data_IF_592730778771
#
_entry.id   IF_592730778771
#
_cell.length_a   1.000
_cell.length_b   1.000
_cell.length_c   1.000
_cell.angle_alpha   90.00
_cell.angle_beta   90.00
_cell.angle_gamma   90.00
#
_symmetry.space_group_name_H-M   'P 1'
#
loop_
_entity.id
_entity.type
_entity.pdbx_description
1 polymer ?
#
# COMPACT_ATOMS: atom_id res chain seq x y z
N UNK A 1 16.53 68.92 42.87
CA UNK A 1 17.14 67.01 42.38
C UNK A 1 16.16 66.18 41.24
N UNK A 2 16.49 66.48 39.88
CA UNK A 2 15.07 65.66 39.11
C UNK A 2 15.60 64.35 38.99
N UNK A 3 15.05 63.44 39.61
CA UNK A 3 15.66 61.86 39.10
C UNK A 3 14.85 61.44 37.96
N UNK A 4 15.18 61.23 36.83
CA UNK A 4 15.00 61.04 36.23
C UNK A 4 15.02 59.28 36.17
N UNK A 5 13.61 58.36 36.09
CA UNK A 5 13.63 56.90 36.06
C UNK A 5 13.40 56.25 34.65
N UNK A 6 14.45 56.02 33.97
CA UNK A 6 14.29 55.04 33.05
C UNK A 6 13.75 53.73 32.33
N UNK A 7 11.95 53.67 32.22
CA UNK A 7 12.20 52.36 32.04
C UNK A 7 12.53 51.61 30.77
N UNK A 8 12.69 50.40 31.11
CA UNK A 8 13.28 49.62 29.74
C UNK A 8 12.00 48.40 29.58
N UNK A 9 11.59 48.98 28.23
CA UNK A 9 10.42 48.44 27.72
C UNK A 9 11.45 46.95 26.81
N UNK A 10 11.12 45.74 27.83
CA UNK A 10 11.87 44.40 27.40
C UNK A 10 10.54 44.30 25.91
N UNK A 11 10.98 44.26 24.83
CA UNK A 11 10.31 43.95 23.79
C UNK A 11 10.79 41.89 23.59
N UNK A 12 9.52 41.46 23.94
CA UNK A 12 10.12 39.72 24.01
C UNK A 12 9.31 39.59 22.48
N UNK A 13 10.52 39.30 21.70
CA UNK A 13 10.08 38.91 20.22
C UNK A 13 9.39 37.23 20.13
N UNK A 14 8.16 37.14 20.58
CA UNK A 14 8.05 35.72 20.13
C UNK A 14 8.01 35.14 18.92
N UNK A 15 8.94 34.83 18.48
CA UNK A 15 9.54 33.85 17.39
C UNK A 15 8.49 32.43 17.21
N UNK A 16 7.32 32.77 16.74
CA UNK A 16 6.67 31.05 16.96
C UNK A 16 7.16 30.80 15.46
N UNK A 17 7.83 29.40 15.58
CA UNK A 17 8.30 28.77 14.66
C UNK A 17 7.18 27.89 14.42
N UNK A 18 6.78 28.03 13.50
CA UNK A 18 5.36 27.67 13.00
C UNK A 18 6.39 26.35 12.02
N UNK A 19 6.67 24.91 12.76
CA UNK A 19 6.85 23.90 12.10
C UNK A 19 5.78 23.66 10.88
N UNK A 20 6.37 23.50 10.09
CA UNK A 20 5.48 23.13 8.93
C UNK A 20 5.55 21.87 8.92
N UNK A 21 4.50 21.54 9.34
CA UNK A 21 4.46 19.90 9.25
C UNK A 21 4.63 19.94 7.66
N UNK A 22 5.70 19.15 7.46
CA UNK A 22 6.14 18.88 6.03
C UNK A 22 5.21 17.44 5.85
N UNK A 23 4.07 17.42 5.77
CA UNK A 23 3.30 16.19 5.12
C UNK A 23 4.76 15.86 3.93
N UNK A 24 5.09 14.89 4.10
CA UNK A 24 6.29 14.01 3.17
C UNK A 24 5.37 13.68 2.00
N UNK A 25 5.45 14.09 0.75
CA UNK A 25 4.95 14.30 -0.07
C UNK A 25 5.15 13.40 -1.19
N UNK A 26 4.34 12.33 -1.21
CA UNK A 26 4.62 11.21 -2.25
C UNK A 26 4.97 11.63 -3.73
N UNK A 27 5.77 11.32 -4.00
CA UNK A 27 6.26 12.13 -5.36
C UNK A 27 5.75 11.00 -6.60
N UNK A 28 5.24 11.45 -7.82
CA UNK A 28 4.49 11.05 -8.54
C UNK A 28 5.45 9.88 -9.37
N UNK A 29 6.31 9.68 -9.28
CA UNK A 29 7.63 8.88 -9.74
C UNK A 29 7.40 7.71 -8.94
N UNK A 30 7.47 7.42 -7.37
CA UNK A 30 6.91 6.90 -6.61
C UNK A 30 5.85 5.56 -6.98
N UNK A 31 4.97 6.22 -7.37
CA UNK A 31 3.93 5.51 -7.76
C UNK A 31 3.77 4.51 -8.80
N UNK A 32 3.56 3.03 -8.05
CA UNK A 32 3.37 2.23 -9.23
C UNK A 32 2.10 2.01 -9.77
N UNK A 33 1.24 1.65 -9.22
CA UNK A 33 -0.04 1.36 -9.50
C UNK A 33 -1.03 1.76 -8.43
N UNK A 34 -2.71 2.35 -9.41
CA UNK A 34 -3.39 2.16 -7.80
C UNK A 34 -4.45 1.78 -8.37
N UNK A 35 -4.91 0.88 -7.87
CA UNK A 35 -6.47 0.53 -7.89
C UNK A 35 -7.56 0.83 -7.18
N UNK A 36 -8.35 1.53 -7.25
CA UNK A 36 -9.70 2.08 -6.40
C UNK A 36 -10.61 0.94 -6.25
N UNK A 37 -10.61 0.22 -7.13
CA UNK A 37 -12.14 -0.87 -7.77
C UNK A 37 -13.10 -0.35 -7.25
N UNK A 38 -13.15 0.82 -8.01
CA UNK A 38 -14.47 1.60 -7.81
C UNK A 38 -15.38 1.36 -9.55
N UNK A 39 -14.97 0.63 -10.37
CA UNK A 39 -15.45 0.12 -11.44
C UNK A 39 -17.29 -0.57 -11.26
N UNK A 40 -18.51 0.40 -12.13
CA UNK A 40 -19.26 -0.07 -12.02
C UNK A 40 -19.87 -1.33 -13.01
N UNK A 41 -18.65 -2.07 -13.48
CA UNK A 41 -18.57 -3.04 -14.52
C UNK A 41 -17.32 -3.61 -14.29
N UNK A 42 -17.49 -4.88 -13.95
CA UNK A 42 -16.82 -6.06 -13.98
C UNK A 42 -15.56 -6.06 -15.39
N UNK A 43 -14.64 -5.76 -15.34
CA UNK A 43 -14.10 -6.11 -16.90
C UNK A 43 -12.83 -6.35 -16.36
N UNK A 44 -12.25 -5.08 -16.17
CA UNK A 44 -10.51 -4.73 -15.32
C UNK A 44 -10.47 -3.91 -14.14
N UNK A 45 -9.96 -4.42 -13.64
CA UNK A 45 -9.60 -3.00 -12.09
C UNK A 45 -8.69 -2.43 -12.62
N UNK A 46 -9.27 -1.51 -12.94
CA UNK A 46 -8.08 -0.09 -13.62
C UNK A 46 -7.44 0.86 -13.01
N UNK A 47 -6.32 1.02 -13.52
CA UNK A 47 -4.75 1.83 -12.82
C UNK A 47 -5.12 3.34 -12.77
N UNK A 48 -6.07 3.50 -12.43
CA UNK A 48 -6.25 5.16 -11.69
C UNK A 48 -4.41 5.75 -11.58
N UNK A 49 -3.62 5.33 -11.48
CA UNK A 49 -2.26 6.05 -11.91
C UNK A 49 -1.26 6.49 -12.80
N UNK A 50 -2.14 6.06 -13.81
CA UNK A 50 -2.23 6.24 -15.66
C UNK A 50 -1.31 5.70 -15.80
N UNK A 51 -0.13 5.13 -14.88
CA UNK A 51 0.90 3.89 -15.77
C UNK A 51 0.32 2.11 -16.46
N UNK A 52 -0.91 2.21 -17.10
CA UNK A 52 -1.47 1.34 -17.56
C UNK A 52 -1.22 0.00 -17.12
N UNK A 53 -1.44 0.00 -15.65
CA UNK A 53 -1.17 -1.42 -15.10
C UNK A 53 -2.55 -1.82 -14.82
N UNK A 54 -3.57 -2.03 -15.85
CA UNK A 54 -4.80 -2.30 -15.33
C UNK A 54 -5.18 -3.95 -15.15
N UNK A 55 -5.53 -4.29 -14.10
CA UNK A 55 -5.87 -5.96 -13.62
C UNK A 55 -6.84 -6.69 -14.48
N UNK A 56 -6.38 -7.55 -14.64
CA UNK A 56 -7.64 -8.65 -15.40
C UNK A 56 -8.17 -9.00 -14.44
N UNK A 57 -9.56 -9.87 -14.46
CA UNK A 57 -10.34 -9.86 -13.51
C UNK A 57 -10.73 -11.35 -14.37
N UNK A 58 -10.33 -12.59 -13.33
CA UNK A 58 -10.61 -13.61 -13.52
C UNK A 58 -11.50 -14.40 -12.15
N UNK A 59 -12.60 -15.19 -12.89
CA UNK A 59 -13.61 -15.60 -12.40
C UNK A 59 -14.82 -14.39 -12.46
N UNK A 60 -15.75 -14.38 -11.12
CA UNK A 60 -16.89 -13.06 -11.06
C UNK A 60 -16.86 -12.70 -9.87
N UNK A 61 -15.99 -11.51 -10.07
CA UNK A 61 -15.96 -10.45 -8.90
C UNK A 61 -17.35 -9.66 -8.70
N UNK A 62 -17.82 -9.29 -7.55
CA UNK A 62 -19.02 -8.68 -7.34
C UNK A 62 -18.42 -7.12 -7.06
N UNK A 63 -19.39 -6.34 -7.87
CA UNK A 63 -18.82 -4.68 -6.93
C UNK A 63 -19.85 -4.68 -6.10
N UNK A 64 -19.06 -4.46 -5.02
CA UNK A 64 -20.14 -3.41 -3.45
C UNK A 64 -19.50 -2.46 -3.24
N UNK A 65 -20.68 -1.83 -2.28
CA UNK A 65 -20.27 -0.93 -1.01
C UNK A 65 -19.23 -1.08 -0.62
N UNK A 66 -17.77 -0.13 -0.13
CA UNK A 66 -16.84 -0.63 0.46
C UNK A 66 -16.21 0.58 1.33
N UNK A 67 -14.97 0.44 1.52
CA UNK A 67 -14.53 1.67 2.56
C UNK A 67 -14.56 3.00 2.16
N UNK A 68 -13.79 3.09 0.55
CA UNK A 68 -14.28 4.41 -0.14
C UNK A 68 -15.00 3.76 -1.56
N UNK A 69 -16.33 4.25 -1.79
CA UNK A 69 -17.47 4.00 -2.43
C UNK A 69 -17.88 2.58 -2.65
N UNK A 70 -16.85 2.08 -3.82
CA UNK A 70 -17.21 0.59 -4.06
C UNK A 70 -15.66 -0.30 -3.83
N UNK A 71 -15.46 -1.35 -3.97
CA UNK A 71 -14.50 -2.29 -3.95
C UNK A 71 -14.95 -3.83 -4.32
N UNK A 72 -14.16 -4.21 -4.27
CA UNK A 72 -14.59 -5.80 -4.65
C UNK A 72 -14.42 -6.89 -3.90
N UNK A 73 -15.69 -7.80 -4.15
CA UNK A 73 -16.22 -8.67 -2.82
C UNK A 73 -15.05 -10.19 -4.11
N UNK A 74 -14.83 -10.81 -2.85
CA UNK A 74 -14.13 -12.54 -3.12
C UNK A 74 -14.50 -12.99 -2.34
N UNK A 75 -15.08 -15.08 -3.29
CA UNK A 75 -16.04 -15.55 -2.42
C UNK A 75 -15.57 -16.11 -1.44
N UNK A 76 -14.07 -16.08 -1.60
CA UNK A 76 -12.90 -17.29 -1.23
C UNK A 76 -13.09 -18.75 -2.39
N UNK A 77 -12.99 -18.58 -3.45
CA UNK A 77 -12.69 -19.40 -4.59
C UNK A 77 -11.32 -18.96 -5.43
N UNK A 78 -10.83 -20.37 -5.53
CA UNK A 78 -9.82 -20.47 -6.29
C UNK A 78 -10.72 -19.90 -7.78
N UNK A 79 -9.26 -19.26 -8.56
CA UNK A 79 -10.03 -18.45 -9.84
C UNK A 79 -10.75 -17.59 -9.65
N UNK A 80 -10.84 -16.95 -8.50
CA UNK A 80 -11.58 -15.60 -8.59
C UNK A 80 -10.56 -14.56 -7.98
N UNK A 81 -10.07 -13.54 -8.82
CA UNK A 81 -8.74 -12.75 -8.30
C UNK A 81 -8.87 -11.96 -9.49
N UNK A 82 -8.34 -10.73 -9.22
CA UNK A 82 -7.33 -9.78 -9.89
C UNK A 82 -5.69 -10.21 -10.51
N UNK A 83 -5.64 -10.43 -11.60
CA UNK A 83 -3.83 -10.49 -12.14
C UNK A 83 -3.63 -8.86 -12.86
N UNK A 84 -2.85 -8.48 -12.36
CA UNK A 84 -1.85 -7.13 -13.10
C UNK A 84 -0.43 -8.15 -13.87
N UNK A 85 -1.01 -7.89 -15.21
CA UNK A 85 0.14 -8.42 -15.83
C UNK A 85 1.50 -7.94 -15.68
N UNK A 86 2.53 -8.86 -15.66
CA UNK A 86 4.24 -8.27 -15.57
C UNK A 86 4.69 -7.46 -16.24
N UNK A 87 4.97 -6.55 -15.51
CA UNK A 87 5.85 -5.64 -16.28
C UNK A 87 7.48 -5.47 -15.03
N UNK A 88 7.95 -5.05 -15.80
CA UNK A 88 9.80 -5.16 -14.96
C UNK A 88 9.96 -3.98 -13.45
N UNK A 89 9.20 -3.05 -13.87
CA UNK A 89 9.02 -2.27 -13.01
C UNK A 89 8.19 -2.82 -11.35
N UNK A 90 7.85 -3.89 -11.84
CA UNK A 90 6.61 -4.97 -10.63
C UNK A 90 7.71 -5.64 -10.01
N UNK A 91 9.02 -5.87 -10.53
CA UNK A 91 10.31 -6.76 -9.30
C UNK A 91 10.69 -5.68 -8.54
N UNK A 92 10.05 -5.80 -7.18
CA UNK A 92 10.16 -4.31 -6.71
C UNK A 92 11.77 -4.77 -5.55
N UNK A 93 12.41 -3.75 -5.73
CA UNK A 93 13.57 -3.30 -4.69
C UNK A 93 13.39 -3.31 -3.78
N UNK A 94 12.50 -2.30 -3.18
CA UNK A 94 12.17 -1.66 -2.15
C UNK A 94 10.58 -1.44 -2.79
N UNK A 95 9.44 -1.26 -1.25
CA UNK A 95 8.45 -0.61 -1.82
C UNK A 95 7.81 -0.41 -0.72
N UNK A 96 6.44 -0.20 -0.92
CA UNK A 96 4.95 0.11 -0.26
C UNK A 96 3.80 -0.29 -1.00
N UNK A 97 2.94 -1.34 -0.26
CA UNK A 97 1.90 -1.60 -0.76
C UNK A 97 1.06 -1.63 0.01
N UNK A 98 0.06 -0.94 -0.03
CA UNK A 98 -1.13 -0.91 0.94
C UNK A 98 -2.79 -1.11 0.24
N UNK A 99 -3.50 -2.02 1.40
CA UNK A 99 -5.06 -1.63 0.82
C UNK A 99 -5.71 -2.06 2.24
N UNK A 100 -7.14 -1.54 1.45
CA UNK A 100 -8.29 -2.21 3.01
C UNK A 100 -9.04 -3.36 2.13
N UNK A 101 -9.12 -3.79 3.28
CA UNK A 101 -9.98 -5.16 3.48
C UNK A 101 -11.23 -5.22 4.33
N UNK A 102 -12.61 -5.99 4.60
CA UNK A 102 -12.83 -6.66 5.09
C UNK A 102 -12.84 -7.85 4.83
N UNK A 103 -11.91 -8.66 5.60
CA UNK A 103 -11.73 -9.95 5.58
C UNK A 103 -12.55 -10.89 6.40
N UNK A 104 -13.30 -11.88 5.93
CA UNK A 104 -14.18 -13.23 6.34
C UNK A 104 -13.45 -14.15 6.80
N UNK A 105 -13.58 -14.70 7.81
CA UNK A 105 -13.31 -16.15 8.56
C UNK A 105 -13.14 -16.75 7.35
N UNK A 106 -12.39 -17.65 6.87
CA UNK A 106 -12.73 -19.22 5.95
C UNK A 106 -12.32 -20.48 6.36
N UNK A 107 -11.49 -20.92 7.57
CA UNK A 107 -10.74 -21.57 8.18
C UNK A 107 -9.37 -22.27 7.14
N UNK A 108 -8.63 -21.12 6.41
CA UNK A 108 -7.66 -21.51 5.63
C UNK A 108 -6.94 -19.90 5.24
N UNK A 109 -5.76 -20.48 4.78
CA UNK A 109 -4.54 -18.98 4.25
C UNK A 109 -5.62 -18.33 3.56
N UNK A 110 -5.63 -17.19 3.65
CA UNK A 110 -6.04 -15.98 3.16
C UNK A 110 -5.28 -15.24 2.25
N UNK A 111 -4.65 -15.11 1.52
CA UNK A 111 -3.58 -13.69 0.75
C UNK A 111 -3.94 -12.89 0.06
N UNK A 112 -4.66 -11.49 0.38
CA UNK A 112 -5.10 -10.12 -0.37
C UNK A 112 -4.12 -9.80 -1.53
N UNK A 113 -2.90 -10.03 -1.52
CA UNK A 113 -1.98 -9.29 -2.50
C UNK A 113 -0.94 -9.91 -2.84
N UNK A 114 -0.36 -10.31 -3.85
CA UNK A 114 0.65 -11.29 -3.65
C UNK A 114 1.46 -10.79 -5.10
N UNK A 115 2.69 -10.91 -5.09
CA UNK A 115 3.21 -11.52 -6.51
C UNK A 115 4.28 -12.59 -5.96
N UNK A 116 3.96 -13.76 -6.43
CA UNK A 116 4.79 -15.10 -6.25
C UNK A 116 4.80 -15.63 -7.52
N UNK A 117 6.15 -16.44 -7.55
CA UNK A 117 5.99 -17.80 -8.44
C UNK A 117 5.09 -18.49 -8.03
N UNK A 118 4.26 -18.57 -8.69
CA UNK A 118 2.89 -19.35 -8.84
C UNK A 118 3.86 -21.01 -9.60
N UNK A 119 4.62 -20.90 -10.76
CA UNK A 119 4.73 -22.04 -11.17
C UNK A 119 5.30 -23.46 -9.73
N UNK A 120 6.37 -22.49 -9.49
CA UNK A 120 6.99 -22.90 -8.08
C UNK A 120 6.21 -23.33 -6.90
N UNK A 121 5.29 -23.18 -6.91
CA UNK A 121 4.60 -23.33 -6.10
C UNK A 121 4.33 -22.36 -4.78
N UNK A 122 4.91 -21.04 -5.19
CA UNK A 122 5.28 -19.73 -4.21
C UNK A 122 6.62 -20.08 -3.73
N UNK A 123 7.49 -20.66 -3.82
CA UNK A 123 8.93 -20.75 -3.63
C UNK A 123 9.61 -19.55 -3.42
N UNK A 124 9.85 -18.36 -4.55
CA UNK A 124 9.78 -17.23 -4.44
C UNK A 124 8.67 -16.02 -4.36
N UNK A 125 9.27 -15.14 -3.42
CA UNK A 125 8.37 -13.98 -3.86
C UNK A 125 8.69 -12.72 -3.82
N UNK A 126 8.16 -12.00 -4.04
CA UNK A 126 8.73 -10.61 -4.51
C UNK A 126 7.83 -10.09 -3.42
N UNK A 127 6.70 -9.93 -3.23
CA UNK A 127 6.00 -9.27 -1.77
C UNK A 127 4.42 -10.72 -1.51
N UNK A 128 4.62 -10.39 -0.31
CA UNK A 128 3.02 -11.93 -0.43
C UNK A 128 2.47 -11.27 1.30
N UNK A 129 1.30 -10.95 1.27
CA UNK A 129 0.58 -11.10 2.71
C UNK A 129 -0.18 -12.02 2.49
N UNK A 130 -0.26 -12.54 4.05
CA UNK A 130 -0.57 -13.52 4.06
C UNK A 130 -1.37 -13.71 5.42
N UNK A 131 -2.20 -14.09 6.10
CA UNK A 131 -3.27 -14.37 6.98
C UNK A 131 -3.88 -15.88 7.44
N UNK A 132 -2.91 -16.35 8.38
CA UNK A 132 -3.49 -17.80 8.79
C UNK A 132 -4.77 -18.36 9.16
N UNK A 133 -5.31 -19.35 8.85
CA UNK A 133 -6.68 -20.30 9.26
C UNK A 133 -6.97 -19.59 10.60
N UNK A 134 -6.00 -19.51 11.36
CA UNK A 134 -6.76 -19.40 13.24
C UNK A 134 -5.76 -18.57 13.22
N UNK A 135 -6.38 -17.24 14.25
CA UNK A 135 -5.91 -16.18 14.71
C UNK A 135 -5.69 -14.83 13.86
N UNK A 136 -6.00 -15.25 12.57
CA UNK A 136 -6.65 -14.33 11.40
C UNK A 136 -5.08 -13.22 11.44
N UNK A 137 -4.38 -13.03 12.08
CA UNK A 137 -3.36 -11.98 12.15
C UNK A 137 -2.44 -11.44 10.65
N UNK A 138 -2.57 -10.33 9.98
CA UNK A 138 -2.01 -10.38 8.95
C UNK A 138 -0.31 -10.12 8.38
N UNK A 139 0.45 -11.12 7.94
CA UNK A 139 1.98 -10.96 7.86
C UNK A 139 2.20 -10.40 6.15
N UNK A 140 3.52 -10.15 6.15
CA UNK A 140 3.89 -9.83 5.20
C UNK A 140 5.18 -10.24 4.91
N UNK A 141 5.76 -11.07 3.74
CA UNK A 141 6.73 -11.43 3.82
C UNK A 141 7.54 -11.06 2.04
N UNK A 142 8.73 -11.03 2.22
CA UNK A 142 9.46 -11.75 0.68
C UNK A 142 10.13 -12.84 0.81
N UNK A 143 10.82 -12.92 -0.33
CA UNK A 143 11.76 -14.31 -0.10
C UNK A 143 13.47 -13.76 -0.65
N UNK A 144 14.10 -14.28 -0.85
CA UNK A 144 15.97 -14.31 -0.94
C UNK A 144 16.65 -15.48 -1.22
N UNK A 145 15.52 -15.95 -2.39
CA UNK A 145 16.48 -17.44 -2.63
C UNK A 145 14.70 -18.85 -2.24
N UNK A 146 15.11 -19.78 -3.14
CA UNK A 146 13.50 -20.72 -2.84
C UNK A 146 13.75 -20.72 -1.23
N UNK A 147 12.42 -20.59 -1.01
CA UNK A 147 11.99 -20.88 -0.04
C UNK A 147 12.77 -20.03 1.80
N UNK A 148 13.55 -19.33 1.74
CA UNK A 148 14.37 -18.15 1.93
C UNK A 148 13.27 -17.19 2.44
N UNK A 149 12.38 -16.99 3.31
CA UNK A 149 11.03 -15.93 3.37
C UNK A 149 11.80 -15.14 4.27
N UNK A 150 11.72 -13.86 4.01
CA UNK A 150 11.44 -12.78 5.44
C UNK A 150 10.64 -12.07 5.65
N UNK A 151 10.06 -11.57 6.72
CA UNK A 151 9.05 -11.57 7.18
C UNK A 151 8.23 -10.15 7.97
N UNK A 152 7.68 -9.90 8.49
CA UNK A 152 7.16 -9.58 9.12
C UNK A 152 5.80 -9.41 9.84
N UNK A 153 5.41 -10.12 11.01
CA UNK A 153 4.28 -10.80 12.17
C UNK A 153 3.50 -10.11 12.49
N UNK A 154 2.44 -9.47 11.91
CA UNK A 154 1.50 -8.57 12.62
C UNK A 154 0.89 -9.24 13.97
N UNK A 155 0.07 -8.51 14.57
CA UNK A 155 -0.53 -8.56 15.96
C UNK A 155 -1.83 -8.39 15.94
N UNK A 156 -2.92 -7.53 15.60
CA UNK A 156 -4.09 -7.95 15.57
C UNK A 156 -4.84 -8.27 13.96
N UNK A 157 -5.81 -9.12 14.61
CA UNK A 157 -6.37 -9.71 13.88
C UNK A 157 -7.39 -9.06 12.80
N UNK A 158 -7.32 -9.47 11.12
CA UNK A 158 -8.01 -8.42 10.19
C UNK A 158 -9.08 -9.43 9.51
N UNK A 159 -9.18 -10.64 10.02
CA UNK A 159 -10.32 -11.92 10.05
C UNK A 159 -11.42 -11.83 10.19
N UNK A 160 -11.71 -10.84 11.19
CA UNK A 160 -12.82 -10.28 12.16
C UNK A 160 -14.19 -9.54 11.45
N UNK A 161 -14.26 -9.89 9.89
CA UNK A 161 -15.35 -8.98 9.17
C UNK A 161 -15.67 -7.35 9.57
N UNK A 162 -14.42 -6.47 9.64
CA UNK A 162 -14.18 -5.17 9.99
C UNK A 162 -12.97 -4.81 8.79
N UNK A 163 -13.39 -3.36 8.70
CA UNK A 163 -12.87 -2.66 7.84
C UNK A 163 -11.17 -2.59 8.29
N UNK A 164 -10.21 -3.05 8.18
CA UNK A 164 -8.68 -2.55 8.48
C UNK A 164 -7.72 -2.12 7.22
N UNK A 165 -7.20 -1.18 7.67
CA UNK A 165 -6.33 -0.86 6.63
C UNK A 165 -4.83 -1.40 6.52
N UNK A 166 -4.26 -2.31 5.62
CA UNK A 166 -3.08 -2.97 5.74
C UNK A 166 -1.74 -1.90 5.05
N UNK A 167 -0.57 -2.23 5.42
CA UNK A 167 0.50 -1.68 4.84
C UNK A 167 1.82 -2.72 5.06
N UNK A 168 2.34 -3.03 4.01
CA UNK A 168 3.98 -3.42 4.18
C UNK A 168 4.88 -2.44 3.75
N UNK A 169 5.84 -2.04 4.15
CA UNK A 169 6.85 -0.89 3.49
C UNK A 169 7.98 -1.58 3.66
N UNK A 170 9.23 -1.91 2.95
CA UNK A 170 10.19 -2.29 2.76
C UNK A 170 11.41 -1.37 2.03
N UNK A 171 12.24 -0.88 2.64
CA UNK A 171 13.53 0.20 2.00
C UNK A 171 14.69 -0.34 1.48
N UNK A 172 14.95 -1.85 1.55
CA UNK A 172 16.03 -2.51 1.07
C UNK A 172 16.73 -3.32 2.36
N UNK A 173 16.56 -2.85 3.57
CA UNK A 173 17.10 -3.17 4.90
C UNK A 173 16.21 -3.52 6.32
N UNK A 174 15.32 -2.88 6.23
CA UNK A 174 13.84 -3.15 7.00
C UNK A 174 12.19 -3.31 6.63
N UNK A 175 11.86 -4.57 6.39
CA UNK A 175 10.38 -4.67 6.52
C UNK A 175 9.27 -4.29 7.28
N UNK A 176 8.40 -3.49 7.13
CA UNK A 176 8.11 -2.86 8.07
C UNK A 176 6.09 -3.46 7.73
N UNK A 177 5.39 -4.14 8.47
CA UNK A 177 4.02 -4.05 8.64
C UNK A 177 3.28 -3.01 9.62
N UNK A 178 2.21 -2.46 9.00
CA UNK A 178 1.76 -1.53 9.53
C UNK A 178 -0.03 -2.54 9.82
N UNK A 179 -0.64 -2.09 11.11
CA UNK A 179 -2.42 -2.64 10.64
C UNK A 179 -2.90 -0.99 11.55
N UNK A 180 -3.78 -0.61 10.71
CA UNK A 180 -5.26 0.58 10.91
C UNK A 180 -4.24 1.82 11.18
N UNK A 181 -2.77 2.28 10.65
CA UNK A 181 -2.20 3.16 10.48
C UNK A 181 -0.71 3.12 11.68
N UNK A 182 -0.97 1.61 12.22
CA UNK A 182 0.21 1.39 13.81
C UNK A 182 1.52 0.76 13.16
N UNK A 183 2.44 1.10 13.31
CA UNK A 183 3.73 0.15 12.72
C UNK A 183 3.54 -1.48 13.64
N UNK A 184 3.15 -2.61 13.79
CA UNK A 184 3.15 -3.52 14.24
C UNK A 184 4.16 -4.67 14.26
N UNK A 185 4.88 -4.33 13.38
CA UNK A 185 5.88 -5.21 13.07
C UNK A 185 7.12 -4.38 12.57
N UNK A 186 8.52 -5.26 12.92
CA UNK A 186 9.91 -4.86 11.68
C UNK A 186 10.45 -6.32 11.85
N UNK A 187 10.70 -6.43 10.54
CA UNK A 187 11.74 -7.41 9.71
C UNK A 187 13.02 -7.00 9.66
N UNK A 188 14.16 -7.23 9.89
CA UNK A 188 15.82 -6.60 9.83
C UNK A 188 16.17 -7.57 8.48
N UNK A 189 16.13 -7.19 7.04
CA UNK A 189 16.19 -7.92 5.69
C UNK A 189 17.32 -7.31 5.14
N UNK A 190 18.21 -7.21 5.01
CA UNK A 190 19.31 -6.57 3.55
C UNK A 190 19.19 -7.49 2.71
N UNK A 191 19.58 -6.59 1.78
CA UNK A 191 18.90 -6.89 -0.03
C UNK A 191 17.57 -7.06 -0.80
N UNK A 192 18.20 -7.29 -2.31
CA UNK A 192 16.57 -7.28 -2.52
C UNK A 192 16.05 -8.46 -2.45
N UNK A 193 14.33 -8.15 -2.74
CA UNK A 193 13.79 -9.76 -2.55
C UNK A 193 13.93 -10.26 -3.78
N UNK A 194 13.26 -11.58 -4.09
CA UNK A 194 13.15 -12.31 -5.03
C UNK A 194 12.53 -11.53 -6.79
N UNK A 195 13.24 -11.69 -7.80
CA UNK A 195 12.45 -10.98 -9.04
C UNK A 195 12.21 -12.52 -10.14
N UNK A 196 10.43 -12.25 -10.35
CA UNK A 196 9.94 -13.37 -10.98
C UNK A 196 9.13 -12.53 -11.79
N UNK A 197 8.84 -12.99 -13.41
CA UNK A 197 7.91 -12.74 -14.14
C UNK A 197 6.40 -12.75 -14.13
N UNK A 198 6.06 -13.27 -12.65
CA UNK A 198 4.52 -13.18 -12.63
C UNK A 198 4.05 -12.29 -12.59
N UNK A 199 2.22 -12.37 -12.34
CA UNK A 199 2.00 -10.96 -12.21
C UNK A 199 1.66 -10.82 -10.53
N UNK A 200 1.18 -9.62 -10.09
CA UNK A 200 0.70 -8.91 -9.14
C UNK A 200 -0.94 -9.25 -9.02
N UNK A 201 -1.16 -10.17 -7.60
CA UNK A 201 -2.45 -10.45 -7.78
C UNK A 201 -2.85 -9.71 -6.66
N UNK A 202 -4.31 -9.56 -6.81
CA UNK A 202 -5.38 -9.17 -5.97
C UNK A 202 -6.44 -10.28 -5.68
N UNK A 203 -6.83 -10.44 -4.13
CA UNK A 203 -8.10 -11.75 -3.90
C UNK A 203 -7.30 -13.14 -4.11
N UNK A 204 -6.14 -13.17 -4.03
CA UNK A 204 -5.06 -14.52 -4.01
C UNK A 204 -4.77 -15.27 -5.18
N UNK A 205 -4.98 -15.93 -5.80
CA UNK A 205 -4.53 -16.57 -6.92
C UNK A 205 -5.16 -17.82 -6.94
N UNK A 206 -3.90 -19.13 -7.37
CA UNK A 206 -4.53 -20.56 -7.38
C UNK A 206 -4.66 -21.09 -6.78
N UNK A 207 -3.92 -20.81 -5.47
CA UNK A 207 -3.75 -21.82 -3.98
C UNK A 207 -4.30 -20.95 -2.92
N UNK A 208 -3.99 -19.82 -2.57
CA UNK A 208 -4.86 -19.47 -1.33
C UNK A 208 -5.89 -18.13 -1.41
N UNK A 209 -7.24 -18.82 -1.68
CA UNK A 209 -8.19 -17.93 -2.11
C UNK A 209 -8.48 -16.69 -0.53
N UNK A 210 -8.74 -15.60 -1.23
CA UNK A 210 -9.30 -14.25 -0.37
C UNK A 210 -10.37 -14.51 -0.46
N UNK A 211 -11.32 -14.36 1.03
CA UNK A 211 -12.73 -14.39 1.50
C UNK A 211 -13.18 -13.13 1.95
N UNK A 212 -13.62 -12.17 1.54
CA UNK A 212 -14.07 -10.44 1.42
C UNK A 212 -14.03 -9.41 0.86
N UNK A 213 -13.98 -8.27 1.05
CA UNK A 213 -13.85 -7.40 0.09
C UNK A 213 -12.67 -6.55 0.40
N UNK A 214 -12.01 -5.70 -1.01
CA UNK A 214 -10.74 -5.47 -1.28
C UNK A 214 -11.22 -4.24 -1.42
N UNK A 215 -10.38 -3.08 -1.42
CA UNK A 215 -10.76 -1.62 -1.54
C UNK A 215 -9.30 -0.84 -1.29
N UNK A 216 -9.11 0.28 -2.56
CA UNK A 216 -7.94 0.75 -2.31
C UNK A 216 -6.73 0.25 -2.15
N UNK A 217 -6.10 -0.21 -3.55
CA UNK A 217 -4.46 -1.19 -3.50
C UNK A 217 -3.62 0.03 -4.05
N UNK A 218 -2.94 0.04 -3.37
CA UNK A 218 -1.74 1.45 -3.58
C UNK A 218 -0.52 0.38 -3.64
N UNK A 219 0.13 0.45 -5.01
CA UNK A 219 2.05 0.31 -5.20
C UNK A 219 2.38 0.99 -5.30
N UNK A 220 3.68 1.56 -4.64
CA UNK A 220 5.13 2.07 -4.58
C UNK A 220 5.96 1.39 -4.54
N UNK A 221 7.14 2.42 -5.34
CA UNK A 221 8.60 1.84 -5.62
C UNK A 221 9.38 1.95 -4.37
N UNK A 222 9.04 2.63 -3.56
CA UNK A 222 9.79 3.26 -2.48
C UNK A 222 9.12 3.06 -0.91
N UNK A 223 10.43 2.72 0.26
CA UNK A 223 9.16 2.69 1.45
C UNK A 223 9.00 4.32 2.05
N UNK A 224 7.20 4.23 2.00
CA UNK A 224 6.62 5.15 2.32
C UNK A 224 6.79 5.78 3.98
N UNK A 225 6.86 6.74 4.69
CA UNK A 225 6.95 7.46 5.47
C UNK A 225 5.15 6.50 6.43
N UNK A 226 5.45 6.48 7.87
CA UNK A 226 4.32 6.11 8.68
C UNK A 226 2.95 7.62 8.25
N UNK A 227 3.17 8.45 7.94
CA UNK A 227 2.62 9.66 8.10
C UNK A 227 2.00 9.25 6.92
N UNK A 228 2.80 9.14 5.44
CA UNK A 228 2.21 8.66 4.04
C UNK A 228 0.79 7.60 4.20
N UNK A 229 1.35 6.74 5.14
CA UNK A 229 0.66 5.51 5.25
C UNK A 229 -0.18 5.75 5.78
N UNK A 230 -0.53 6.80 6.73
CA UNK A 230 -1.76 7.40 7.61
C UNK A 230 -2.53 7.84 6.66
N UNK A 231 -1.64 9.04 5.69
CA UNK A 231 -2.83 9.91 5.23
C UNK A 231 -3.40 8.96 4.11
N UNK A 232 -2.85 7.28 3.58
CA UNK A 232 -3.28 6.76 2.94
C UNK A 232 -4.37 6.27 3.23
N UNK A 233 -4.87 5.74 4.21
CA UNK A 233 -5.43 5.49 5.38
C UNK A 233 -6.72 6.36 5.54
N UNK A 234 -6.27 7.39 6.08
CA UNK A 234 -7.43 8.61 6.52
C UNK A 234 -7.90 8.75 4.73
N UNK A 235 -7.67 9.16 4.08
CA UNK A 235 -8.27 10.21 2.80
C UNK A 235 -8.41 9.36 1.65
N UNK A 236 -7.99 8.31 1.83
CA UNK A 236 -7.84 7.14 0.34
C UNK A 236 -7.00 7.54 -0.75
N UNK A 237 -6.22 6.58 -1.59
CA UNK A 237 -6.10 6.70 -2.53
C UNK A 237 -6.38 7.79 -3.61
N UNK A 238 -7.43 8.03 -3.71
CA UNK A 238 -7.75 9.16 -4.98
C UNK A 238 -7.52 10.25 -4.31
N UNK A 239 -7.63 10.56 -3.02
CA UNK A 239 -6.72 12.16 -2.71
C UNK A 239 -4.96 11.96 -2.78
N UNK A 240 -4.68 11.01 -3.20
CA UNK A 240 -2.91 10.70 -3.07
C UNK A 240 -2.78 11.25 -4.36
N UNK A 241 -3.74 10.73 -5.55
CA UNK A 241 -3.90 10.60 -6.88
C UNK A 241 -3.49 12.04 -7.58
N UNK A 242 -4.90 13.05 -6.87
CA UNK A 242 -4.79 14.72 -7.10
C UNK A 242 -3.47 15.49 -6.67
N UNK A 243 -3.08 14.61 -5.47
CA UNK A 243 -1.81 15.48 -5.09
C UNK A 243 -0.83 15.21 -5.96
N UNK A 244 -0.07 14.21 -6.39
CA UNK A 244 0.58 13.53 -7.01
C UNK A 244 0.66 13.94 -8.40
N UNK A 245 -0.86 14.31 -8.85
CA UNK A 245 -1.33 14.91 -10.33
C UNK A 245 -0.97 16.26 -10.12
N UNK A 246 -1.38 17.09 -8.92
CA UNK A 246 -1.45 18.38 -9.22
C UNK A 246 0.38 18.86 -8.87
N UNK A 247 1.49 17.84 -8.69
CA UNK A 247 2.87 17.82 -8.62
C UNK A 247 3.48 17.83 -9.69
N UNK A 248 3.04 16.98 -10.43
CA UNK A 248 3.18 16.67 -11.70
C UNK A 248 3.18 17.71 -12.74
N UNK A 249 1.84 18.60 -12.77
CA UNK A 249 1.70 19.67 -13.65
C UNK A 249 2.60 20.88 -13.17
N UNK A 250 3.43 21.08 -11.94
CA UNK A 250 4.39 22.53 -11.29
C UNK A 250 5.55 21.66 -12.04
N UNK A 251 6.03 20.77 -11.93
CA UNK A 251 7.42 20.48 -12.44
C UNK A 251 7.71 20.58 -14.03
N UNK A 252 6.54 20.33 -14.90
CA UNK A 252 6.32 20.55 -16.07
C UNK A 252 6.12 21.80 -16.71
N UNK A 253 5.64 23.04 -15.53
CA UNK A 253 5.45 24.25 -15.43
C UNK A 253 6.89 24.70 -15.87
N UNK A 254 7.45 24.46 -14.41
CA UNK A 254 8.72 25.23 -14.39
C UNK A 254 9.81 24.50 -15.55
N UNK A 255 9.93 23.33 -16.02
CA UNK A 255 10.62 22.76 -16.70
C UNK A 255 10.37 24.34 -18.18
N UNK A 256 9.29 24.46 -18.22
CA UNK A 256 9.05 25.16 -19.63
C UNK A 256 9.41 26.58 -19.67
N UNK A 257 9.17 27.07 -18.57
CA UNK A 257 9.97 28.51 -18.18
C UNK A 257 11.18 28.68 -18.30
N UNK A 258 12.06 27.45 -17.78
CA UNK A 258 13.72 27.70 -17.85
C UNK A 258 14.21 27.38 -19.27
N UNK A 259 13.53 27.33 -20.11
CA UNK A 259 14.05 27.07 -21.83
C UNK A 259 13.19 28.99 -22.48
#
# INVERSE_FOLDING_TARGET
MTRFTISIISFMVFVSILAEQSSAKIEPEAVLGIWLLDENKGGAATDSSKNGRDGKITGSLKVVKAKFNQGFEFEGKLNNYVSVPHDKSLNLEKFTITYWCQMEVSGKWQIPVQKVDNAAGGSHRNVDFQTPPAGGNVSVYFSQGANQWRGANGKTEVSDEKWHHTAGSYDGKKLLLYVDGVQEAEGSHKGKPDFMDDPLMLGGGTIWPFKGIIDDVGLFNKALSADDIKNIMNDGLSSTLAVVSSLGKLTTTWAEIKQ
#
